data_IF_939423291090
#
_entry.id   IF_939423291090
#
_cell.length_a   1.000
_cell.length_b   1.000
_cell.length_c   1.000
_cell.angle_alpha   90.00
_cell.angle_beta   90.00
_cell.angle_gamma   90.00
#
_symmetry.space_group_name_H-M   'P 1'
#
loop_
_entity.id
_entity.type
_entity.pdbx_description
1 polymer ?
#
# COMPACT_ATOMS: atom_id res chain seq x y z
N UNK A 1 -50.09 -21.52 24.86
CA UNK A 1 -49.22 -21.76 24.65
C UNK A 1 -48.07 -20.94 24.58
N UNK A 2 -47.06 -20.51 25.45
CA UNK A 2 -46.16 -19.99 25.40
C UNK A 2 -44.94 -19.84 23.98
N UNK A 3 -44.49 -18.78 23.36
CA UNK A 3 -43.37 -18.75 22.34
C UNK A 3 -42.18 -19.04 23.06
N UNK A 4 -41.52 -19.90 22.41
CA UNK A 4 -40.06 -20.18 23.56
C UNK A 4 -39.46 -19.11 22.55
N UNK A 5 -38.61 -18.75 23.31
CA UNK A 5 -37.55 -17.76 23.58
C UNK A 5 -36.47 -17.40 21.97
N UNK A 6 -36.42 -16.71 21.40
CA UNK A 6 -35.85 -16.38 20.43
C UNK A 6 -34.24 -16.96 20.03
N UNK A 7 -33.67 -18.16 19.85
CA UNK A 7 -32.00 -18.42 20.38
C UNK A 7 -30.95 -17.29 19.73
N UNK A 8 -30.23 -17.48 21.06
CA UNK A 8 -29.45 -16.05 20.65
C UNK A 8 -28.56 -15.95 19.42
N UNK A 9 -28.83 -14.16 19.04
CA UNK A 9 -27.86 -14.07 17.82
C UNK A 9 -26.16 -14.82 17.30
N UNK A 10 -26.22 -15.86 16.25
CA UNK A 10 -24.90 -15.66 16.14
C UNK A 10 -23.77 -15.10 16.22
N UNK A 11 -23.31 -14.85 17.11
CA UNK A 11 -21.93 -14.30 18.04
C UNK A 11 -21.32 -13.54 16.75
N UNK A 12 -21.58 -12.63 16.07
CA UNK A 12 -20.24 -12.28 14.82
C UNK A 12 -18.98 -11.03 15.54
N UNK A 13 -18.81 -11.82 15.98
CA UNK A 13 -17.42 -10.95 16.57
C UNK A 13 -16.96 -9.88 15.97
N UNK A 14 -16.66 -9.96 14.29
CA UNK A 14 -16.18 -9.04 13.98
C UNK A 14 -16.98 -7.81 13.98
N UNK A 15 -18.23 -7.94 13.43
CA UNK A 15 -18.96 -6.75 14.02
C UNK A 15 -18.62 -5.71 14.97
N UNK A 16 -17.69 -6.08 16.07
CA UNK A 16 -17.52 -5.48 17.19
C UNK A 16 -16.15 -4.05 17.08
N UNK A 17 -15.66 -5.10 15.75
CA UNK A 17 -14.17 -4.31 15.10
C UNK A 17 -14.68 -3.68 13.94
N UNK A 18 -15.65 -3.20 13.65
CA UNK A 18 -16.08 -2.29 12.48
C UNK A 18 -16.47 -0.52 12.75
N UNK A 19 -15.80 0.01 12.32
CA UNK A 19 -16.38 1.47 12.22
C UNK A 19 -17.44 1.60 12.15
N UNK A 20 -17.81 2.45 13.23
CA UNK A 20 -19.68 3.13 13.61
C UNK A 20 -19.05 4.15 13.10
N UNK A 21 -19.75 4.85 12.78
CA UNK A 21 -20.19 6.52 12.22
C UNK A 21 -20.64 7.19 13.29
N UNK A 22 -21.46 6.21 13.64
CA UNK A 22 -22.20 7.19 14.63
C UNK A 22 -21.73 7.25 16.40
N UNK A 23 -20.58 6.15 16.82
CA UNK A 23 -19.88 6.18 18.01
C UNK A 23 -18.94 6.43 17.73
N UNK A 24 -18.19 6.09 16.57
CA UNK A 24 -16.51 6.53 16.35
C UNK A 24 -16.09 7.82 15.87
N UNK A 25 -15.07 8.39 16.03
CA UNK A 25 -14.54 9.62 15.77
C UNK A 25 -13.96 9.73 14.42
N UNK A 26 -14.18 9.97 13.53
CA UNK A 26 -13.34 10.32 12.03
C UNK A 26 -11.92 10.67 12.43
N UNK A 27 -11.62 11.22 13.76
CA UNK A 27 -10.35 11.87 14.08
C UNK A 27 -9.70 10.64 14.14
N UNK A 28 -10.54 9.30 15.46
CA UNK A 28 -9.63 8.20 16.13
C UNK A 28 -9.47 7.36 15.04
N UNK A 29 -10.41 7.40 13.86
CA UNK A 29 -10.18 5.87 12.62
C UNK A 29 -8.87 7.01 11.93
N UNK A 30 -9.00 8.01 11.63
CA UNK A 30 -7.87 8.75 11.12
C UNK A 30 -6.23 7.91 12.18
N UNK A 31 -6.81 8.70 13.03
CA UNK A 31 -5.45 8.32 13.70
C UNK A 31 -4.78 7.02 13.95
N UNK A 32 -5.56 5.91 14.25
CA UNK A 32 -5.37 4.50 13.97
C UNK A 32 -5.09 3.87 12.20
N UNK A 33 -5.47 4.59 11.58
CA UNK A 33 -5.17 4.28 10.34
C UNK A 33 -3.46 4.88 9.71
N UNK A 34 -3.17 5.95 10.51
CA UNK A 34 -2.28 6.51 10.35
C UNK A 34 -0.87 5.92 11.27
N UNK A 35 -1.10 4.98 12.15
CA UNK A 35 -0.24 4.39 12.74
C UNK A 35 0.14 2.92 12.24
N UNK A 36 -1.19 2.13 11.63
CA UNK A 36 -1.11 0.89 10.68
C UNK A 36 -0.59 1.72 9.21
N UNK A 37 -0.56 2.59 9.25
CA UNK A 37 0.28 3.40 7.59
C UNK A 37 1.55 3.26 7.63
N UNK A 38 2.00 3.87 8.53
CA UNK A 38 2.90 4.47 9.17
C UNK A 38 4.06 2.81 9.30
N UNK A 39 3.10 1.85 10.16
CA UNK A 39 4.02 0.82 10.81
C UNK A 39 4.19 -0.41 9.11
N UNK A 40 3.22 -0.17 8.71
CA UNK A 40 3.45 -0.84 7.58
C UNK A 40 4.44 -0.40 6.17
N UNK A 41 4.52 1.15 6.24
CA UNK A 41 5.67 1.83 5.84
C UNK A 41 7.04 1.47 5.72
N UNK A 42 6.72 1.64 7.49
CA UNK A 42 8.53 1.12 8.21
C UNK A 42 8.82 -0.38 7.66
N UNK A 43 7.98 -1.38 8.00
CA UNK A 43 8.26 -3.06 7.77
C UNK A 43 8.88 -2.77 5.87
N UNK A 44 8.23 -2.31 5.09
CA UNK A 44 7.94 -2.54 3.96
C UNK A 44 9.36 -1.87 3.47
N UNK A 45 9.76 -1.06 3.64
CA UNK A 45 11.35 -0.46 3.52
C UNK A 45 12.09 -0.76 4.25
N UNK A 46 11.98 -1.47 5.66
CA UNK A 46 12.69 -2.49 5.95
C UNK A 46 13.24 -3.67 4.90
N UNK A 47 12.25 -4.23 4.80
CA UNK A 47 12.35 -5.36 3.98
C UNK A 47 12.93 -5.24 2.87
N UNK A 48 12.67 -3.91 1.80
CA UNK A 48 13.29 -3.17 0.44
C UNK A 48 14.61 -3.44 0.34
N UNK A 49 15.21 -2.39 1.77
CA UNK A 49 16.31 -2.34 1.73
C UNK A 49 17.76 -3.63 2.49
N UNK A 50 16.90 -3.88 3.48
CA UNK A 50 17.00 -5.60 3.79
C UNK A 50 16.51 -6.73 3.16
N UNK A 51 16.92 -6.93 1.49
CA UNK A 51 16.28 -8.10 1.36
C UNK A 51 16.39 -9.65 2.17
N UNK A 52 15.12 -10.27 1.70
CA UNK A 52 15.37 -11.74 2.70
C UNK A 52 16.87 -13.00 2.42
N UNK A 53 17.45 -12.80 3.21
CA UNK A 53 19.22 -13.74 3.05
C UNK A 53 20.02 -12.50 2.44
N UNK A 54 19.53 -11.36 2.54
CA UNK A 54 20.84 -10.60 2.87
C UNK A 54 21.52 -10.18 1.53
N UNK A 55 22.39 -9.43 0.89
CA UNK A 55 22.87 -9.54 -0.36
C UNK A 55 24.40 -10.19 -0.08
N UNK A 56 24.94 -10.43 -1.59
CA UNK A 56 26.21 -11.01 -1.51
C UNK A 56 27.15 -9.43 -1.25
N UNK A 57 28.82 -9.98 -0.61
CA UNK A 57 29.29 -8.93 0.25
C UNK A 57 30.45 -8.77 -1.03
N UNK A 58 31.04 -9.68 -1.60
CA UNK A 58 31.99 -10.13 -2.85
C UNK A 58 31.16 -9.89 -4.38
N UNK A 59 32.13 -10.03 -5.35
CA UNK A 59 31.78 -10.19 -6.54
C UNK A 59 32.39 -11.22 -6.99
N UNK A 60 32.23 -12.84 -6.92
CA UNK A 60 33.02 -13.84 -7.36
C UNK A 60 32.15 -14.83 -7.55
N UNK A 61 31.77 -16.10 -8.32
CA UNK A 61 30.83 -17.21 -8.32
C UNK A 61 29.62 -16.48 -9.17
N UNK A 62 29.68 -15.78 -10.05
CA UNK A 62 28.93 -15.38 -11.19
C UNK A 62 27.92 -14.69 -10.14
N UNK A 63 28.17 -13.76 -9.42
CA UNK A 63 27.28 -13.04 -8.36
C UNK A 63 27.89 -11.88 -8.19
N UNK A 64 26.97 -10.83 -7.88
CA UNK A 64 27.69 -9.17 -7.98
C UNK A 64 27.46 -8.78 -6.25
N UNK A 65 28.68 -8.01 -6.26
CA UNK A 65 28.38 -7.49 -4.11
C UNK A 65 27.47 -6.23 -4.52
N UNK A 66 26.50 -6.75 -3.24
CA UNK A 66 25.17 -5.87 -3.08
C UNK A 66 23.98 -5.92 -3.79
N UNK A 67 24.05 -7.60 -4.41
CA UNK A 67 22.63 -7.70 -5.03
C UNK A 67 22.13 -8.87 -4.21
N UNK A 68 21.09 -8.80 -3.87
CA UNK A 68 20.14 -9.84 -3.06
C UNK A 68 20.69 -10.85 -3.84
N UNK A 69 20.70 -12.19 -2.52
CA UNK A 69 20.83 -13.66 -2.25
C UNK A 69 19.39 -13.95 -2.52
N UNK A 70 18.64 -13.81 -2.41
CA UNK A 70 16.95 -14.01 -2.87
C UNK A 70 16.87 -13.45 -4.07
N UNK A 71 17.50 -12.89 -5.32
CA UNK A 71 17.36 -13.31 -6.26
C UNK A 71 17.51 -14.44 -7.46
N UNK A 72 18.46 -15.25 -6.70
CA UNK A 72 18.84 -16.16 -7.34
C UNK A 72 17.63 -16.95 -7.38
N UNK A 73 16.55 -17.36 -6.67
CA UNK A 73 15.29 -17.10 -6.69
C UNK A 73 14.07 -16.55 -7.81
N UNK A 74 14.68 -16.07 -8.77
CA UNK A 74 13.49 -15.19 -9.40
C UNK A 74 12.77 -14.78 -9.25
N UNK A 75 11.42 -15.70 -9.76
CA UNK A 75 10.02 -16.04 -9.31
C UNK A 75 9.57 -15.41 -8.13
N UNK A 76 10.47 -16.13 -7.16
CA UNK A 76 9.65 -15.55 -5.51
C UNK A 76 10.45 -14.55 -5.14
N UNK A 77 11.33 -13.94 -5.60
CA UNK A 77 11.99 -12.77 -5.19
C UNK A 77 11.46 -11.51 -6.52
N UNK A 78 11.13 -11.77 -7.43
CA UNK A 78 9.81 -10.50 -7.86
C UNK A 78 8.73 -10.82 -7.68
N UNK A 79 7.77 -11.87 -7.09
CA UNK A 79 6.61 -11.90 -6.20
C UNK A 79 7.14 -11.03 -4.57
N UNK A 80 7.89 -11.13 -4.48
CA UNK A 80 8.20 -10.62 -2.90
C UNK A 80 8.20 -8.77 -3.31
N UNK A 81 9.14 -8.78 -4.41
CA UNK A 81 9.02 -7.11 -4.52
C UNK A 81 7.97 -6.69 -4.77
N UNK A 82 7.22 -7.47 -6.35
CA UNK A 82 6.04 -6.21 -6.04
C UNK A 82 5.25 -6.42 -5.01
N UNK A 83 4.59 -7.08 -4.09
CA UNK A 83 3.76 -7.44 -3.19
C UNK A 83 4.66 -6.18 -2.13
N UNK A 84 5.59 -6.22 -1.90
CA UNK A 84 6.08 -5.06 -0.81
C UNK A 84 6.17 -3.94 -1.56
N UNK A 85 6.40 -3.59 -2.60
CA UNK A 85 6.35 -2.11 -3.74
C UNK A 85 4.70 -1.73 -3.15
N UNK A 86 3.60 -2.72 -3.81
CA UNK A 86 2.62 -1.78 -3.43
C UNK A 86 2.03 -1.83 -2.20
N UNK A 87 2.00 -2.62 -0.87
CA UNK A 87 1.90 -2.17 0.22
C UNK A 87 2.99 -1.12 0.74
N UNK A 88 4.32 -0.44 0.58
CA UNK A 88 4.55 0.35 0.07
C UNK A 88 4.02 1.66 -0.05
N UNK A 89 3.92 1.42 -1.41
CA UNK A 89 2.87 2.78 -2.27
C UNK A 89 1.22 3.09 -1.95
N UNK A 90 0.70 1.64 -1.01
CA UNK A 90 -0.47 1.97 -0.74
C UNK A 90 -0.79 2.34 0.61
N UNK A 91 0.34 2.41 1.40
CA UNK A 91 0.70 3.17 2.94
C UNK A 91 0.93 4.47 3.02
N UNK A 92 1.71 4.46 1.87
CA UNK A 92 2.15 6.14 1.61
C UNK A 92 0.83 6.79 0.87
N UNK A 93 0.35 6.50 0.28
CA UNK A 93 -0.67 6.65 -0.31
C UNK A 93 -2.20 6.91 0.78
N UNK A 94 -2.09 6.23 1.33
CA UNK A 94 -3.05 6.33 3.36
C UNK A 94 -2.72 7.52 4.15
N UNK A 95 -1.33 7.35 4.10
CA UNK A 95 -0.45 8.79 4.82
C UNK A 95 -0.49 10.21 4.42
N UNK A 96 -0.04 10.57 2.89
CA UNK A 96 -0.50 11.58 2.29
C UNK A 96 -2.27 11.94 2.22
N UNK A 97 -2.84 11.25 2.12
CA UNK A 97 -4.20 11.43 1.56
C UNK A 97 -5.17 11.42 3.26
N UNK A 98 -4.59 11.21 4.37
CA UNK A 98 -5.12 11.45 5.77
C UNK A 98 -4.42 12.61 6.79
N UNK A 99 -3.28 13.17 6.30
CA UNK A 99 -2.57 14.21 6.49
C UNK A 99 -2.75 15.50 5.66
N UNK A 100 -3.80 15.25 4.51
CA UNK A 100 -3.66 16.59 3.68
C UNK A 100 -4.68 17.22 4.26
N UNK A 101 -4.43 18.96 4.44
CA UNK A 101 -4.95 20.16 5.24
C UNK A 101 -4.11 20.18 6.95
N UNK A 102 -3.39 18.99 7.02
CA UNK A 102 -2.55 19.20 8.57
C UNK A 102 -1.65 20.65 8.08
N UNK A 103 -1.15 21.33 9.29
CA UNK A 103 0.11 22.10 9.02
C UNK A 103 1.19 21.48 8.86
N UNK A 104 1.72 20.32 8.74
CA UNK A 104 2.79 20.09 8.65
C UNK A 104 2.56 19.05 7.18
N UNK A 105 2.23 19.22 6.49
CA UNK A 105 1.90 18.30 5.27
C UNK A 105 2.75 18.08 4.46
N UNK A 106 3.64 19.40 4.37
CA UNK A 106 4.63 19.53 2.99
C UNK A 106 5.45 18.67 3.79
N UNK A 107 5.90 19.11 5.12
CA UNK A 107 7.11 18.02 5.67
C UNK A 107 6.71 16.80 5.35
N UNK A 108 5.79 16.21 6.11
CA UNK A 108 5.40 14.62 5.56
C UNK A 108 5.41 14.71 4.17
N UNK A 109 4.97 15.20 3.07
CA UNK A 109 5.31 14.81 1.69
C UNK A 109 6.76 15.12 1.35
N UNK A 110 7.40 15.99 1.69
CA UNK A 110 9.07 16.06 1.22
C UNK A 110 9.78 14.72 2.24
N UNK A 111 9.09 14.03 3.32
CA UNK A 111 9.74 13.36 3.88
C UNK A 111 9.50 12.13 3.00
N UNK A 112 8.40 11.90 3.14
CA UNK A 112 7.94 10.78 1.92
C UNK A 112 8.39 10.60 0.73
N UNK A 113 8.58 11.77 -0.12
CA UNK A 113 9.48 11.89 -1.63
C UNK A 113 10.56 11.04 -1.49
N UNK A 114 11.10 11.98 -0.42
CA UNK A 114 12.70 11.49 0.21
C UNK A 114 12.90 10.24 0.62
N UNK A 115 11.89 9.17 1.11
CA UNK A 115 12.01 7.86 1.06
C UNK A 115 11.59 6.88 -0.09
N UNK A 116 10.40 7.41 -0.77
CA UNK A 116 10.68 6.72 -2.06
C UNK A 116 11.72 6.66 -2.61
N UNK A 117 12.18 7.84 -3.15
CA UNK A 117 13.41 7.82 -3.69
C UNK A 117 14.83 7.54 -3.16
N UNK A 118 14.84 6.72 -1.93
CA UNK A 118 15.75 6.10 -1.26
C UNK A 118 15.30 4.36 -1.11
N UNK A 119 14.03 4.07 -1.05
CA UNK A 119 13.45 2.87 -1.41
C UNK A 119 13.71 2.61 -3.03
N UNK A 120 13.63 3.25 -3.80
CA UNK A 120 14.07 3.52 -5.16
C UNK A 120 15.43 3.17 -5.69
N UNK A 121 15.93 3.62 -5.02
CA UNK A 121 17.36 3.74 -5.35
C UNK A 121 18.11 2.19 -4.27
N UNK A 122 17.59 1.93 -3.43
CA UNK A 122 18.01 0.44 -2.87
C UNK A 122 17.05 -0.57 -3.50
N UNK A 123 16.37 -0.47 -4.18
CA UNK A 123 15.72 -2.02 -4.97
C UNK A 123 16.28 -1.86 -6.05
N UNK A 124 16.78 -0.87 -6.59
CA UNK A 124 17.67 -1.18 -7.97
C UNK A 124 19.34 -1.24 -7.55
N UNK A 125 19.65 -1.12 -6.64
CA UNK A 125 20.93 -1.55 -6.22
C UNK A 125 21.17 -2.82 -5.97
N UNK A 126 19.94 -3.44 -5.27
CA UNK A 126 19.58 -4.94 -4.57
C UNK A 126 19.37 -5.79 -5.66
N UNK A 127 18.53 -5.59 -6.99
CA UNK A 127 17.92 -6.11 -8.07
C UNK A 127 18.54 -6.22 -9.17
N UNK A 128 19.10 -7.50 -9.81
CA UNK A 128 19.50 -8.05 -11.10
C UNK A 128 19.12 -7.18 -12.42
N UNK A 129 20.15 -6.72 -13.16
CA UNK A 129 20.06 -5.81 -14.03
C UNK A 129 18.79 -7.04 -15.41
N UNK A 130 17.27 -6.84 -14.99
CA UNK A 130 16.81 -6.85 -16.12
C UNK A 130 15.83 -6.03 -16.72
N UNK A 131 15.96 -5.48 -17.91
CA UNK A 131 15.60 -4.10 -18.04
C UNK A 131 13.42 -4.50 -18.25
N UNK A 132 13.13 -5.75 -18.34
CA UNK A 132 11.73 -6.23 -18.50
C UNK A 132 11.24 -6.19 -16.63
N UNK A 133 12.16 -6.55 -15.87
CA UNK A 133 11.87 -6.52 -14.37
C UNK A 133 11.37 -5.16 -13.84
N UNK A 134 12.24 -4.49 -14.05
CA UNK A 134 12.04 -2.85 -13.45
C UNK A 134 10.73 -2.69 -13.61
N UNK A 135 10.34 -2.70 -15.32
CA UNK A 135 8.73 -2.21 -15.59
C UNK A 135 7.45 -2.32 -14.43
N UNK A 136 7.52 -4.35 -14.08
CA UNK A 136 6.55 -4.81 -12.82
C UNK A 136 6.83 -3.90 -11.91
N UNK A 137 8.03 -3.50 -11.24
CA UNK A 137 8.26 -2.41 -10.42
C UNK A 137 7.50 -1.37 -10.01
N UNK A 138 8.04 -0.71 -11.12
CA UNK A 138 7.35 0.62 -11.40
C UNK A 138 6.27 0.39 -11.42
N UNK A 139 5.13 -0.51 -12.74
CA UNK A 139 3.84 -0.25 -12.52
C UNK A 139 3.49 -0.50 -11.45
N UNK A 140 4.19 -1.38 -10.18
CA UNK A 140 3.28 -1.51 -9.02
C UNK A 140 3.41 -0.59 -7.89
N UNK A 141 4.21 0.30 -8.30
CA UNK A 141 4.48 1.32 -7.05
C UNK A 141 3.28 2.23 -7.85
N UNK A 142 3.06 2.42 -9.46
CA UNK A 142 2.04 3.44 -9.61
C UNK A 142 0.55 2.69 -9.49
N UNK A 143 0.42 1.45 -9.24
CA UNK A 143 -0.97 1.07 -9.34
C UNK A 143 -2.00 1.78 -8.22
N UNK A 144 -1.61 2.04 -6.82
CA UNK A 144 -2.64 2.00 -6.40
C UNK A 144 -3.20 3.56 -6.41
N UNK A 145 -2.34 4.49 -7.09
CA UNK A 145 -2.49 5.91 -7.39
C UNK A 145 -3.29 5.95 -8.94
N UNK A 146 -2.83 4.79 -9.68
CA UNK A 146 -3.79 4.87 -10.78
C UNK A 146 -5.50 4.00 -10.65
N UNK A 147 -5.50 3.37 -9.59
CA UNK A 147 -6.84 3.06 -9.19
C UNK A 147 -7.37 3.73 -8.51
N UNK A 148 -7.04 4.64 -7.49
CA UNK A 148 -7.31 5.97 -6.83
C UNK A 148 -8.09 6.79 -8.24
N UNK A 149 -7.09 6.86 -8.72
CA UNK A 149 -7.52 8.36 -9.74
C UNK A 149 -8.64 7.51 -10.90
N UNK A 150 -8.54 6.58 -11.22
CA UNK A 150 -9.84 5.88 -11.89
C UNK A 150 -11.21 5.90 -10.75
N UNK A 151 -10.89 5.10 -9.34
CA UNK A 151 -12.46 5.63 -8.67
C UNK A 151 -12.65 6.64 -8.49
N UNK A 152 -12.40 8.13 -8.33
CA UNK A 152 -11.77 9.63 -8.14
C UNK A 152 -13.23 9.83 -9.53
N UNK A 153 -12.72 9.64 -10.62
CA UNK A 153 -13.11 9.66 -11.77
C UNK A 153 -14.68 9.50 -12.07
N UNK A 154 -14.32 7.45 -11.98
CA UNK A 154 -15.82 7.23 -11.81
C UNK A 154 -16.59 7.68 -11.28
N UNK A 155 -16.55 8.25 -9.72
CA UNK A 155 -17.02 8.62 -8.89
C UNK A 155 -17.98 10.30 -9.42
N UNK A 156 -17.07 10.84 -9.93
CA UNK A 156 -17.25 11.95 -10.92
C UNK A 156 -18.17 12.06 -12.20
N UNK A 157 -17.72 11.06 -12.60
CA UNK A 157 -19.08 10.43 -13.82
C UNK A 157 -20.00 10.03 -13.58
N UNK A 158 -20.29 8.96 -12.46
CA UNK A 158 -21.15 8.26 -11.77
C UNK A 158 -22.92 9.35 -11.67
N UNK A 159 -22.81 10.40 -11.35
CA UNK A 159 -23.87 11.52 -10.99
C UNK A 159 -24.26 11.88 -12.10
N UNK A 160 -23.23 12.73 -13.55
CA UNK A 160 -23.38 12.97 -14.64
C UNK A 160 -23.88 12.46 -15.35
N UNK A 161 -23.93 10.84 -15.39
CA UNK A 161 -24.32 9.83 -16.56
C UNK A 161 -25.63 9.33 -15.98
N UNK A 162 -26.22 9.17 -14.11
CA UNK A 162 -27.45 8.95 -14.07
C UNK A 162 -28.27 10.17 -14.33
N UNK A 163 -27.25 11.41 -14.37
CA UNK A 163 -28.32 12.86 -15.07
C UNK A 163 -28.58 13.07 -16.32
N UNK A 164 -27.87 12.22 -17.16
CA UNK A 164 -27.93 12.46 -18.44
C UNK A 164 -29.22 11.30 -18.88
N UNK A 165 -28.95 10.48 -18.00
CA UNK A 165 -30.18 9.25 -18.48
C UNK A 165 -31.69 9.54 -18.35
N UNK A 166 -31.51 10.11 -17.40
CA UNK A 166 -32.88 10.88 -16.94
C UNK A 166 -33.52 12.01 -17.01
N UNK A 167 -32.68 12.53 -18.44
CA UNK A 167 -33.34 13.64 -18.79
C UNK A 167 -33.54 13.12 -20.82
N UNK A 168 -33.14 12.19 -20.65
CA UNK A 168 -32.96 11.73 -21.90
C UNK A 168 -34.14 10.28 -22.37
N UNK A 169 -34.66 10.14 -20.99
CA UNK A 169 -35.78 8.70 -20.86
C UNK A 169 -37.00 9.47 -20.01
#
# INVERSE_FOLDING_TARGET
MANAPNPPNKWNWFKSFQYDEGNDSPGDARNVLLVVAALITAVTFQAGVNPPGGVWQDSQNGHTAGRAIYATHKTAFYVFLISNTLALSTAIFIIISLTYKFPFHLEVLVATVSMIVTYGSAVFAVTPNESVQFRYILTAAALPFIIRIFIQVFKMYKPKCVSYLKNHF
#
